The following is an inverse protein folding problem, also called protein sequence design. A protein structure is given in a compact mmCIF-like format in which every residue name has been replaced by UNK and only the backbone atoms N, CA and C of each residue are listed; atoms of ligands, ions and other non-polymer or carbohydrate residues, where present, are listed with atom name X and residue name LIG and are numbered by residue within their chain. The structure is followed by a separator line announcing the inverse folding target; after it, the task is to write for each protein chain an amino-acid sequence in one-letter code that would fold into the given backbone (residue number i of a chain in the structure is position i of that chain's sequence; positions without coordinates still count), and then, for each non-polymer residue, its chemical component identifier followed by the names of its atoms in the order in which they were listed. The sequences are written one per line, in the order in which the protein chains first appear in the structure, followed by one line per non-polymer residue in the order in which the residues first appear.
data_IF_330990538566
#
_entry.id   IF_330990538566
#
_cell.length_a   1.000
_cell.length_b   1.000
_cell.length_c   1.000
_cell.angle_alpha   90.00
_cell.angle_beta   90.00
_cell.angle_gamma   90.00
#
_symmetry.space_group_name_H-M   'P 1'
#
loop_
_entity.id
_entity.type
_entity.pdbx_description
1 polymer ?
#
# COMPACT_ATOMS: atom_id res chain seq x y z
N UNK A 1 -32.54 21.51 13.43
CA UNK A 1 -33.23 20.91 15.16
C UNK A 1 -31.66 22.05 15.08
N UNK A 2 -32.42 22.90 16.20
CA UNK A 2 -31.77 23.84 17.01
C UNK A 2 -30.79 23.39 18.03
N UNK A 3 -29.71 24.48 17.90
CA UNK A 3 -28.49 24.66 18.86
C UNK A 3 -28.53 25.70 19.21
N UNK A 4 -28.88 26.04 20.34
CA UNK A 4 -28.73 27.20 21.19
C UNK A 4 -27.24 27.89 21.79
N UNK A 5 -27.29 29.22 20.75
CA UNK A 5 -26.43 30.10 21.60
C UNK A 5 -26.28 30.16 22.96
N UNK A 6 -25.57 29.95 23.81
CA UNK A 6 -24.86 29.77 25.04
C UNK A 6 -24.24 31.02 25.44
N UNK A 7 -25.17 32.14 25.20
CA UNK A 7 -23.93 33.85 25.49
C UNK A 7 -24.16 33.18 27.01
N UNK A 8 -23.01 33.30 27.64
CA UNK A 8 -22.82 33.15 29.03
C UNK A 8 -21.89 34.44 29.41
N UNK A 9 -22.79 35.69 29.73
CA UNK A 9 -22.40 36.90 30.22
C UNK A 9 -22.29 36.82 31.64
N UNK A 10 -20.84 36.73 31.73
CA UNK A 10 -20.18 36.91 33.78
C UNK A 10 -19.38 38.49 33.43
N UNK A 11 -20.37 39.33 34.29
CA UNK A 11 -20.15 40.64 34.35
C UNK A 11 -18.88 40.92 34.89
N UNK A 12 -17.92 41.67 34.08
CA UNK A 12 -16.41 42.32 34.75
C UNK A 12 -16.84 43.29 35.48
N UNK A 13 -17.53 43.13 36.73
CA UNK A 13 -17.57 44.65 37.99
C UNK A 13 -15.98 45.46 37.70
N UNK A 14 -16.16 46.23 37.29
CA UNK A 14 -15.37 47.60 36.87
C UNK A 14 -15.07 47.88 38.68
N UNK A 15 -14.11 47.54 38.68
CA UNK A 15 -12.85 48.04 40.22
C UNK A 15 -12.72 49.84 40.09
N UNK A 16 -12.82 50.47 41.01
CA UNK A 16 -12.15 52.06 40.56
C UNK A 16 -10.83 52.10 40.36
N UNK A 17 -10.37 52.39 39.24
CA UNK A 17 -9.25 53.28 39.27
C UNK A 17 -9.15 54.77 40.16
N UNK A 18 -8.89 54.11 41.83
CA UNK A 18 -8.58 55.22 42.30
C UNK A 18 -8.03 54.73 43.72
N UNK A 19 -6.66 54.25 43.47
CA UNK A 19 -5.82 54.30 44.55
C UNK A 19 -4.36 54.16 43.93
N UNK A 20 -4.01 55.04 43.14
CA UNK A 20 -2.28 54.90 42.41
C UNK A 20 -2.22 56.37 42.93
N UNK A 21 -2.12 57.07 44.20
CA UNK A 21 -1.77 58.18 44.45
C UNK A 21 -0.84 58.19 45.26
N UNK A 22 0.89 58.30 45.23
CA UNK A 22 1.59 58.70 46.45
C UNK A 22 1.12 60.14 47.41
N UNK A 23 1.33 60.03 48.57
CA UNK A 23 0.83 61.14 49.93
C UNK A 23 2.02 62.08 49.91
N UNK A 24 1.74 63.25 48.79
CA UNK A 24 2.57 64.72 48.61
C UNK A 24 2.81 64.69 50.30
N UNK A 25 4.16 65.66 50.36
CA UNK A 25 4.51 65.98 51.34
C UNK A 25 3.65 67.51 51.49
N UNK A 26 3.25 67.81 52.54
CA UNK A 26 2.78 69.28 52.78
C UNK A 26 3.18 69.66 53.65
N UNK A 27 3.23 70.66 53.58
CA UNK A 27 4.43 71.75 54.49
C UNK A 27 3.30 72.18 55.28
N UNK A 28 4.07 72.26 56.75
CA UNK A 28 3.26 72.59 57.69
C UNK A 28 3.20 74.76 57.61
N UNK A 29 2.39 74.78 57.82
CA UNK A 29 1.77 76.14 58.11
C UNK A 29 2.83 76.66 59.88
N UNK A 30 2.85 78.00 59.80
CA UNK A 30 3.40 78.74 60.90
C UNK A 30 2.40 79.32 61.65
N UNK A 31 2.35 78.93 63.10
CA UNK A 31 1.63 79.96 63.60
C UNK A 31 2.41 79.78 65.07
N UNK A 32 2.09 81.09 66.26
CA UNK A 32 3.05 81.50 67.18
C UNK A 32 3.68 80.87 68.41
N UNK A 33 4.62 81.93 68.90
CA UNK A 33 4.97 81.37 70.21
C UNK A 33 4.06 81.80 71.45
N UNK A 34 3.95 80.67 71.96
CA UNK A 34 3.16 81.05 73.43
C UNK A 34 4.15 80.42 74.63
N UNK A 35 4.06 81.29 75.12
CA UNK A 35 5.22 81.09 76.58
C UNK A 35 3.79 80.90 77.73
N UNK A 36 4.20 79.71 78.51
CA UNK A 36 3.72 79.39 79.57
C UNK A 36 4.53 78.67 80.58
N UNK A 37 4.98 79.63 81.57
CA UNK A 37 5.78 79.57 83.14
C UNK A 37 5.19 77.63 83.61
N UNK A 38 6.72 77.52 84.14
CA UNK A 38 6.72 76.48 84.94
C UNK A 38 6.28 76.16 86.49
N UNK A 39 5.92 74.84 87.33
CA UNK A 39 5.84 74.88 87.98
C UNK A 39 5.24 73.09 88.53
N UNK A 40 6.45 72.29 87.99
CA UNK A 40 6.38 70.83 89.68
C UNK A 40 4.97 69.68 89.53
N UNK A 41 5.48 69.09 88.50
CA UNK A 41 4.58 68.00 87.84
C UNK A 41 5.30 66.94 86.87
N UNK A 42 6.28 67.58 86.46
CA UNK A 42 7.23 67.01 85.50
C UNK A 42 7.47 65.89 85.25
N UNK A 43 7.75 65.40 86.58
CA UNK A 43 8.52 63.49 85.88
C UNK A 43 7.46 62.48 85.35
N UNK A 44 6.49 62.41 85.92
CA UNK A 44 5.47 61.31 85.66
C UNK A 44 4.38 61.68 84.39
N UNK A 45 4.67 62.79 83.75
CA UNK A 45 4.37 62.90 82.59
C UNK A 45 5.25 62.79 81.45
N UNK A 46 6.40 63.47 81.38
CA UNK A 46 6.85 62.91 80.65
C UNK A 46 7.70 61.32 80.45
N UNK A 47 7.46 60.60 81.42
CA UNK A 47 7.61 59.49 80.81
C UNK A 47 5.97 58.64 80.47
N UNK A 48 5.11 59.26 80.71
CA UNK A 48 3.99 58.34 79.72
C UNK A 48 3.86 59.14 78.38
N UNK A 49 4.33 60.24 78.19
CA UNK A 49 4.18 60.74 76.46
C UNK A 49 5.32 59.93 76.07
N UNK A 50 7.07 59.80 76.69
CA UNK A 50 7.58 58.62 76.17
C UNK A 50 6.90 57.51 76.10
N UNK A 51 6.18 57.06 76.77
CA UNK A 51 5.33 54.85 76.79
C UNK A 51 4.42 55.33 75.55
N UNK A 52 3.69 56.15 75.46
CA UNK A 52 2.70 56.21 74.17
C UNK A 52 3.59 56.81 72.93
N UNK A 53 4.34 57.62 73.08
CA UNK A 53 5.61 58.01 71.58
C UNK A 53 6.24 56.58 71.00
N UNK A 54 6.73 55.35 72.24
CA UNK A 54 7.35 53.97 71.90
C UNK A 54 6.05 53.62 71.37
N UNK A 55 4.71 53.17 71.61
CA UNK A 55 3.89 52.76 71.71
C UNK A 55 2.95 52.88 69.85
N UNK A 56 3.04 54.46 69.80
CA UNK A 56 2.73 54.83 68.44
C UNK A 56 3.65 54.10 67.84
N UNK A 57 4.98 54.06 67.22
CA UNK A 57 6.05 53.49 67.11
C UNK A 57 5.96 52.23 66.55
N UNK A 58 5.75 51.46 67.91
CA UNK A 58 5.78 50.19 67.53
C UNK A 58 4.28 49.71 66.41
N UNK A 59 3.40 50.86 66.57
CA UNK A 59 1.79 50.28 65.50
C UNK A 59 1.90 50.90 64.41
N UNK A 60 2.98 52.02 64.18
CA UNK A 60 3.63 52.56 62.90
C UNK A 60 4.80 51.00 62.18
N UNK A 61 5.19 50.60 63.22
CA UNK A 61 6.16 49.89 62.50
C UNK A 61 5.28 48.27 61.87
N UNK A 62 3.91 48.03 63.16
CA UNK A 62 3.11 46.97 63.02
C UNK A 62 2.69 47.26 61.47
N UNK A 63 1.84 48.53 61.98
CA UNK A 63 1.21 49.32 60.15
C UNK A 63 1.95 48.49 58.97
N UNK A 64 3.54 49.09 59.02
CA UNK A 64 4.22 48.69 57.86
C UNK A 64 4.72 46.90 57.93
N UNK A 65 4.79 46.53 58.35
CA UNK A 65 4.90 45.35 58.38
C UNK A 65 3.62 44.56 57.75
N UNK A 66 2.38 44.85 57.62
CA UNK A 66 1.18 44.54 57.47
C UNK A 66 1.15 45.29 56.11
N UNK A 67 1.00 45.88 55.78
CA UNK A 67 1.34 46.65 54.19
C UNK A 67 1.95 46.23 53.37
N UNK A 68 3.66 45.45 53.90
CA UNK A 68 4.02 44.77 52.90
C UNK A 68 3.74 43.66 53.17
N UNK A 69 3.32 42.99 53.91
CA UNK A 69 2.78 41.48 53.79
C UNK A 69 1.66 41.73 52.85
N UNK A 70 0.40 42.63 53.14
CA UNK A 70 -0.54 42.67 52.04
C UNK A 70 -0.19 42.50 50.44
N UNK A 71 1.03 43.50 50.14
CA UNK A 71 1.39 43.50 48.85
C UNK A 71 2.28 42.39 48.20
N UNK A 72 2.94 41.47 49.17
CA UNK A 72 3.14 40.30 49.08
C UNK A 72 2.23 39.14 48.30
N UNK A 73 1.28 39.33 49.17
CA UNK A 73 0.37 38.71 48.98
C UNK A 73 -0.79 38.91 47.39
N UNK A 74 -0.65 40.05 47.80
CA UNK A 74 -1.90 40.99 46.24
C UNK A 74 -0.54 40.41 44.98
N UNK A 75 0.59 40.25 45.07
CA UNK A 75 1.58 40.04 43.90
C UNK A 75 1.46 38.33 43.92
N UNK A 76 1.02 37.78 44.84
CA UNK A 76 1.30 36.23 44.94
C UNK A 76 -0.09 36.04 44.46
N UNK A 77 -1.35 36.43 44.59
CA UNK A 77 -2.56 36.24 43.61
C UNK A 77 -2.58 36.88 42.47
N UNK A 78 -1.92 38.17 41.76
CA UNK A 78 -1.84 38.18 40.42
C UNK A 78 -1.31 36.83 39.56
N UNK A 79 -0.07 36.50 40.27
CA UNK A 79 0.49 35.60 39.69
C UNK A 79 0.04 34.30 39.37
N UNK A 80 -0.62 33.72 40.46
CA UNK A 80 -1.60 32.63 40.37
C UNK A 80 -2.94 32.62 39.73
N UNK A 81 -3.41 34.18 39.44
CA UNK A 81 -4.53 33.96 38.75
C UNK A 81 -3.73 34.26 37.17
N UNK A 82 -3.04 34.61 36.84
CA UNK A 82 -1.91 34.50 35.63
C UNK A 82 -2.18 32.79 35.16
N UNK A 83 -1.32 32.42 35.97
CA UNK A 83 -1.09 30.71 36.01
C UNK A 83 -2.45 29.82 35.69
N UNK A 84 -3.12 30.39 36.21
CA UNK A 84 -4.65 29.90 36.14
C UNK A 84 -5.03 30.19 34.97
N UNK A 85 -5.38 31.29 34.40
CA UNK A 85 -5.86 31.91 33.20
C UNK A 85 -4.53 31.06 31.81
N UNK A 86 -3.22 31.01 32.39
CA UNK A 86 -2.47 30.44 30.72
C UNK A 86 -2.70 28.96 30.87
N UNK A 87 -2.95 28.42 32.10
CA UNK A 87 -3.38 26.81 32.18
C UNK A 87 -4.84 26.54 31.48
N UNK A 88 -5.80 27.42 31.65
CA UNK A 88 -7.18 27.33 31.25
C UNK A 88 -6.61 27.47 29.67
N UNK A 89 -6.01 28.45 29.09
CA UNK A 89 -5.31 28.41 27.18
C UNK A 89 -4.66 27.79 26.85
N UNK A 90 -3.88 26.93 27.68
CA UNK A 90 -3.56 25.83 27.17
C UNK A 90 -4.08 24.64 27.32
N UNK A 91 -5.13 24.47 27.92
CA UNK A 91 -6.25 23.37 27.73
C UNK A 91 -6.95 23.77 26.83
N UNK A 92 -7.51 24.60 26.74
CA UNK A 92 -8.46 24.98 25.28
C UNK A 92 -7.63 24.72 24.25
N UNK A 93 -6.14 25.37 23.99
CA UNK A 93 -5.43 24.64 23.22
C UNK A 93 -5.48 23.33 23.05
N UNK A 94 -5.19 22.52 24.02
CA UNK A 94 -5.03 21.01 23.66
C UNK A 94 -6.39 20.01 23.46
N UNK A 95 -7.90 21.09 23.97
CA UNK A 95 -8.59 20.61 23.49
C UNK A 95 -9.04 20.88 21.90
N UNK A 96 -9.29 21.91 21.42
CA UNK A 96 -9.14 22.34 19.87
C UNK A 96 -8.16 21.15 18.93
N UNK A 97 -6.69 20.90 19.52
CA UNK A 97 -6.03 19.71 18.40
C UNK A 97 -6.61 18.65 18.97
N UNK A 98 -7.25 18.05 19.58
CA UNK A 98 -7.41 16.56 19.70
C UNK A 98 -8.88 16.47 19.14
N UNK A 99 -9.56 18.05 19.01
CA UNK A 99 -10.59 17.92 18.46
C UNK A 99 -10.47 17.69 16.70
N UNK A 100 -9.47 18.44 15.99
CA UNK A 100 -8.81 18.28 14.51
C UNK A 100 -8.16 17.16 14.76
N UNK A 101 -7.65 16.31 15.40
CA UNK A 101 -7.36 15.18 15.20
C UNK A 101 -8.26 13.92 14.72
N UNK A 102 -9.05 14.34 16.09
CA UNK A 102 -10.77 13.33 15.96
C UNK A 102 -11.16 13.68 14.71
N UNK A 103 -11.18 14.96 14.43
CA UNK A 103 -12.67 14.93 13.12
C UNK A 103 -11.79 14.28 11.80
N UNK A 104 -10.43 14.27 11.59
CA UNK A 104 -9.01 14.10 10.67
C UNK A 104 -9.36 12.97 10.93
N UNK A 105 -9.25 11.81 11.73
CA UNK A 105 -9.35 10.11 12.05
C UNK A 105 -10.75 9.79 11.34
N UNK A 106 -11.57 10.54 11.76
CA UNK A 106 -12.98 10.25 11.03
C UNK A 106 -13.57 10.57 9.75
N UNK A 107 -12.52 11.82 8.98
CA UNK A 107 -12.56 11.62 7.69
C UNK A 107 -11.67 10.11 7.73
N UNK A 108 -10.75 10.01 7.40
CA UNK A 108 -9.60 8.75 7.61
C UNK A 108 -10.58 7.85 7.29
N UNK A 109 -11.19 7.51 8.31
CA UNK A 109 -12.47 6.22 8.55
C UNK A 109 -13.30 6.18 7.68
N UNK A 110 -14.02 6.92 7.77
CA UNK A 110 -15.09 7.32 6.17
C UNK A 110 -14.47 7.03 5.09
N UNK A 111 -13.41 7.28 4.82
CA UNK A 111 -12.81 7.48 3.19
C UNK A 111 -12.35 5.43 3.39
N UNK A 112 -11.91 5.07 4.06
CA UNK A 112 -11.40 3.77 4.23
C UNK A 112 -12.59 2.78 4.45
N UNK A 113 -13.75 3.19 4.68
CA UNK A 113 -14.95 2.36 4.86
C UNK A 113 -15.55 2.32 3.86
N UNK A 114 -15.73 3.61 3.11
CA UNK A 114 -16.38 3.55 1.52
C UNK A 114 -15.27 3.09 0.44
N UNK A 115 -13.75 3.04 0.43
CA UNK A 115 -13.19 2.37 -0.25
C UNK A 115 -13.13 0.76 -0.03
N UNK A 116 -13.34 0.30 1.24
CA UNK A 116 -13.49 -1.51 1.50
C UNK A 116 -14.66 -1.55 1.02
N UNK A 117 -16.11 -1.19 0.76
CA UNK A 117 -17.13 -1.14 0.44
C UNK A 117 -17.72 -1.39 -1.18
N UNK A 118 -16.62 -0.53 -1.79
CA UNK A 118 -16.44 -0.37 -3.34
C UNK A 118 -15.84 -1.90 -3.34
N UNK A 119 -14.70 -2.10 -2.86
CA UNK A 119 -13.74 -2.99 -3.13
C UNK A 119 -14.52 -4.27 -3.08
N UNK A 120 -15.36 -4.32 -2.10
CA UNK A 120 -16.12 -5.90 -1.77
C UNK A 120 -17.09 -5.71 -2.59
N UNK A 121 -18.29 -4.88 -3.15
CA UNK A 121 -18.61 -4.89 -4.42
C UNK A 121 -17.83 -5.23 -5.92
N UNK A 122 -16.95 -4.66 -6.17
CA UNK A 122 -16.12 -5.26 -7.20
C UNK A 122 -16.18 -6.14 -7.44
N UNK A 123 -16.00 -7.40 -5.97
CA UNK A 123 -15.23 -8.52 -5.93
C UNK A 123 -16.69 -9.07 -6.05
N UNK A 124 -17.36 -8.93 -5.26
CA UNK A 124 -18.91 -9.65 -5.53
C UNK A 124 -19.47 -9.84 -6.91
N UNK A 125 -19.49 -8.42 -7.81
CA UNK A 125 -19.75 -8.57 -9.32
C UNK A 125 -18.99 -8.96 -10.18
N UNK A 126 -17.71 -9.08 -10.19
CA UNK A 126 -16.58 -10.45 -10.42
C UNK A 126 -16.83 -11.86 -10.27
N UNK A 127 -17.32 -12.37 -9.39
CA UNK A 127 -17.73 -13.41 -8.35
C UNK A 127 -19.01 -14.00 -9.53
N UNK A 128 -19.70 -12.87 -9.29
CA UNK A 128 -21.48 -13.01 -10.11
C UNK A 128 -21.17 -13.43 -11.51
N UNK A 129 -20.11 -12.96 -12.18
CA UNK A 129 -19.88 -12.83 -13.58
C UNK A 129 -19.25 -14.10 -14.37
N UNK A 130 -18.42 -14.81 -13.13
CA UNK A 130 -17.28 -15.72 -12.88
C UNK A 130 -18.42 -16.69 -12.96
N UNK A 131 -19.51 -16.95 -12.28
CA UNK A 131 -20.58 -18.18 -11.76
C UNK A 131 -21.39 -17.99 -12.89
N UNK A 132 -21.87 -16.82 -13.62
CA UNK A 132 -22.85 -17.04 -15.13
C UNK A 132 -21.66 -17.77 -16.03
N UNK A 133 -20.89 -17.03 -15.92
CA UNK A 133 -19.47 -17.58 -17.25
C UNK A 133 -19.56 -19.23 -16.88
N UNK A 134 -18.75 -19.23 -16.01
CA UNK A 134 -19.14 -20.96 -15.74
C UNK A 134 -20.34 -21.78 -15.70
N UNK A 135 -21.45 -21.26 -15.60
CA UNK A 135 -22.62 -21.72 -15.99
C UNK A 135 -23.10 -21.60 -17.19
N UNK A 136 -22.54 -21.26 -18.14
CA UNK A 136 -22.92 -20.92 -19.60
C UNK A 136 -22.03 -22.02 -20.12
N UNK A 137 -20.87 -22.04 -19.64
CA UNK A 137 -19.56 -22.89 -20.12
C UNK A 137 -20.39 -24.69 -19.93
N UNK A 138 -20.53 -24.70 -18.77
CA UNK A 138 -21.20 -26.17 -18.70
C UNK A 138 -22.10 -26.60 -19.20
N UNK A 139 -23.41 -26.03 -19.25
CA UNK A 139 -24.16 -26.02 -20.32
C UNK A 139 -23.73 -25.89 -22.05
N UNK A 140 -22.93 -25.43 -22.36
CA UNK A 140 -21.99 -25.81 -23.52
C UNK A 140 -21.48 -26.83 -23.60
N UNK A 141 -21.11 -27.10 -22.55
CA UNK A 141 -20.38 -28.81 -22.66
C UNK A 141 -20.97 -29.57 -22.51
N UNK A 142 -22.19 -29.64 -22.14
CA UNK A 142 -23.31 -30.50 -21.49
C UNK A 142 -24.16 -31.11 -23.52
N UNK A 143 -23.92 -29.57 -23.87
CA UNK A 143 -24.81 -29.63 -25.56
C UNK A 143 -23.72 -30.35 -26.48
N UNK A 144 -22.54 -30.10 -26.56
CA UNK A 144 -21.22 -30.53 -27.17
C UNK A 144 -21.44 -32.19 -26.80
N UNK A 145 -21.22 -32.62 -25.49
CA UNK A 145 -21.12 -33.62 -25.03
C UNK A 145 -22.28 -34.59 -25.71
N UNK A 146 -23.47 -33.83 -25.66
CA UNK A 146 -24.60 -34.97 -26.45
C UNK A 146 -25.14 -35.01 -27.78
N UNK A 147 -24.54 -33.98 -28.19
CA UNK A 147 -23.75 -34.03 -29.47
C UNK A 147 -22.79 -35.14 -30.34
N UNK A 148 -21.63 -35.02 -29.76
CA UNK A 148 -20.15 -36.24 -29.60
C UNK A 148 -21.15 -37.53 -29.04
N UNK A 149 -21.72 -37.77 -28.11
CA UNK A 149 -22.88 -39.12 -28.15
C UNK A 149 -23.97 -39.70 -29.05
N UNK A 150 -24.43 -38.79 -29.95
CA UNK A 150 -25.18 -38.69 -30.92
C UNK A 150 -24.29 -39.07 -32.29
N UNK A 151 -23.55 -38.36 -32.88
CA UNK A 151 -22.17 -38.75 -33.57
C UNK A 151 -22.05 -39.94 -33.61
N UNK A 152 -21.29 -40.43 -32.15
CA UNK A 152 -20.91 -41.68 -31.58
C UNK A 152 -21.26 -42.78 -32.19
N UNK A 153 -22.75 -42.55 -31.81
CA UNK A 153 -23.89 -43.81 -32.22
C UNK A 153 -24.23 -43.82 -33.76
N UNK A 154 -24.21 -42.97 -34.43
CA UNK A 154 -24.75 -42.95 -35.57
C UNK A 154 -23.19 -43.10 -36.63
N UNK A 155 -22.02 -43.02 -36.01
CA UNK A 155 -20.87 -43.61 -36.69
C UNK A 155 -20.83 -44.90 -36.17
N UNK A 156 -21.44 -45.62 -35.36
CA UNK A 156 -21.51 -46.83 -35.14
C UNK A 156 -22.10 -47.93 -35.78
N UNK A 157 -23.68 -46.79 -36.40
CA UNK A 157 -24.64 -47.67 -36.95
C UNK A 157 -23.99 -47.50 -38.91
N UNK A 158 -23.66 -46.50 -38.58
CA UNK A 158 -22.82 -46.77 -40.16
C UNK A 158 -22.04 -48.02 -40.57
N UNK A 159 -21.04 -47.70 -39.35
CA UNK A 159 -19.82 -48.93 -39.72
C UNK A 159 -20.90 -50.33 -39.76
N UNK A 160 -21.33 -50.57 -38.88
CA UNK A 160 -22.47 -51.96 -38.94
C UNK A 160 -22.73 -52.44 -40.46
N UNK A 161 -23.44 -51.07 -41.10
CA UNK A 161 -24.24 -51.03 -41.92
C UNK A 161 -23.41 -51.12 -43.60
N UNK A 162 -22.01 -50.74 -43.30
CA UNK A 162 -21.14 -50.92 -43.87
C UNK A 162 -20.29 -52.06 -44.23
N UNK A 163 -20.85 -52.80 -42.70
CA UNK A 163 -19.60 -54.61 -42.62
C UNK A 163 -21.31 -55.52 -42.89
N UNK A 164 -22.33 -55.04 -43.14
CA UNK A 164 -23.27 -55.23 -43.43
C UNK A 164 -23.12 -55.59 -45.24
N UNK A 165 -23.22 -54.23 -45.76
CA UNK A 165 -23.10 -54.41 -47.46
C UNK A 165 -22.15 -55.00 -48.01
N UNK A 166 -20.73 -54.76 -46.77
CA UNK A 166 -19.70 -55.42 -47.50
C UNK A 166 -19.81 -56.81 -47.32
N UNK A 167 -20.41 -57.72 -46.44
CA UNK A 167 -20.82 -58.95 -46.48
C UNK A 167 -21.70 -59.30 -47.75
N UNK A 168 -22.69 -58.52 -48.36
CA UNK A 168 -23.35 -58.91 -49.57
C UNK A 168 -22.28 -58.41 -51.14
N UNK A 169 -21.38 -58.02 -50.89
CA UNK A 169 -20.57 -58.11 -52.44
C UNK A 169 -19.46 -59.02 -52.68
N UNK A 170 -19.41 -59.20 -53.81
CA UNK A 170 -18.42 -60.91 -53.86
C UNK A 170 -16.80 -60.64 -53.38
N UNK A 171 -16.31 -61.28 -53.53
CA UNK A 171 -15.10 -61.44 -52.74
C UNK A 171 -13.75 -61.13 -52.96
N UNK A 172 -13.90 -60.59 -53.97
CA UNK A 172 -12.73 -59.72 -55.38
C UNK A 172 -13.48 -58.32 -55.54
N UNK A 173 -14.05 -58.07 -55.12
CA UNK A 173 -14.90 -56.59 -54.71
C UNK A 173 -14.49 -56.22 -53.32
N UNK A 174 -14.32 -56.66 -52.60
CA UNK A 174 -14.74 -56.41 -51.36
C UNK A 174 -13.01 -55.78 -51.19
N UNK A 175 -12.07 -55.94 -51.63
CA UNK A 175 -10.60 -55.17 -51.61
C UNK A 175 -10.62 -54.14 -51.97
N UNK A 176 -11.36 -53.38 -53.05
CA UNK A 176 -11.40 -52.19 -53.08
C UNK A 176 -11.91 -51.08 -52.06
N UNK A 177 -13.30 -52.13 -51.43
CA UNK A 177 -13.47 -50.77 -50.75
C UNK A 177 -13.02 -51.11 -48.69
N UNK A 178 -13.00 -52.17 -49.17
CA UNK A 178 -11.37 -52.77 -47.47
C UNK A 178 -10.04 -51.88 -47.37
N UNK A 179 -10.08 -51.36 -48.53
CA UNK A 179 -8.59 -50.38 -48.74
C UNK A 179 -8.58 -49.61 -47.96
N UNK A 180 -7.94 -49.15 -46.78
CA UNK A 180 -7.81 -47.56 -46.46
C UNK A 180 -7.59 -47.14 -46.87
N UNK A 181 -8.23 -45.54 -47.19
CA UNK A 181 -7.71 -44.41 -47.68
C UNK A 181 -6.31 -44.45 -47.78
N UNK A 182 -5.54 -45.09 -49.04
CA UNK A 182 -4.12 -44.81 -49.07
C UNK A 182 -3.18 -43.58 -49.31
N UNK A 183 -4.58 -42.79 -49.54
CA UNK A 183 -3.78 -41.42 -49.62
C UNK A 183 -4.04 -40.95 -49.00
N UNK A 184 -2.86 -40.77 -47.60
CA UNK A 184 -3.02 -39.51 -46.73
C UNK A 184 -3.47 -38.54 -47.30
N UNK A 185 -4.33 -37.72 -47.43
CA UNK A 185 -5.14 -36.85 -47.91
C UNK A 185 -5.58 -36.39 -46.64
N UNK A 186 -5.75 -34.99 -46.47
CA UNK A 186 -6.60 -34.18 -45.50
C UNK A 186 -7.95 -34.28 -46.04
N UNK A 187 -8.85 -34.51 -44.71
CA UNK A 187 -10.36 -33.96 -45.43
C UNK A 187 -10.62 -32.68 -46.20
N UNK A 188 -9.47 -31.69 -45.69
CA UNK A 188 -9.60 -30.36 -46.79
C UNK A 188 -9.42 -30.17 -47.62
N UNK A 189 -8.12 -31.86 -48.11
CA UNK A 189 -7.56 -31.83 -49.81
C UNK A 189 -8.49 -32.63 -50.26
N UNK A 190 -9.24 -33.83 -49.29
CA UNK A 190 -10.23 -34.27 -50.27
C UNK A 190 -11.72 -33.36 -50.92
N UNK A 191 -12.00 -32.41 -49.38
CA UNK A 191 -12.88 -31.54 -49.92
C UNK A 191 -12.58 -30.86 -51.58
N UNK A 192 -11.38 -29.89 -51.47
CA UNK A 192 -11.39 -29.58 -52.69
C UNK A 192 -10.61 -30.24 -53.71
N UNK A 193 -10.52 -31.41 -53.79
CA UNK A 193 -10.37 -32.33 -55.02
C UNK A 193 -12.07 -32.17 -55.36
N UNK A 194 -13.07 -32.49 -54.42
CA UNK A 194 -14.33 -32.42 -55.01
C UNK A 194 -15.09 -31.31 -55.29
N UNK A 195 -14.32 -30.13 -54.67
CA UNK A 195 -15.35 -28.38 -55.02
C UNK A 195 -15.06 -28.27 -56.57
N UNK A 196 -14.03 -28.94 -57.17
CA UNK A 196 -13.95 -28.47 -58.50
C UNK A 196 -14.97 -28.76 -59.40
N UNK A 197 -15.48 -27.63 -60.15
CA UNK A 197 -16.65 -28.06 -60.95
C UNK A 197 -16.15 -28.81 -62.29
N UNK A 198 -14.68 -28.08 -63.19
CA UNK A 198 -14.38 -29.55 -63.58
C UNK A 198 -14.32 -30.60 -63.51
N UNK A 199 -14.62 -31.45 -64.63
CA UNK A 199 -14.67 -33.07 -64.37
C UNK A 199 -13.12 -33.29 -65.61
N UNK A 200 -12.60 -34.31 -65.02
CA UNK A 200 -11.71 -35.16 -66.21
C UNK A 200 -12.10 -35.66 -67.12
N UNK A 201 -12.14 -36.44 -68.11
CA UNK A 201 -12.95 -37.00 -69.04
C UNK A 201 -13.28 -38.58 -68.40
N UNK A 202 -12.68 -38.81 -66.79
CA UNK A 202 -13.01 -40.34 -66.23
C UNK A 202 -13.88 -39.56 -65.22
N UNK A 203 -14.07 -38.85 -64.92
CA UNK A 203 -14.72 -38.42 -63.76
C UNK A 203 -13.77 -38.35 -62.51
N UNK A 204 -12.56 -38.46 -62.73
CA UNK A 204 -11.01 -38.20 -61.98
C UNK A 204 -11.32 -36.80 -61.86
N UNK A 205 -10.47 -36.27 -60.65
CA UNK A 205 -10.54 -34.47 -60.35
C UNK A 205 -9.59 -33.87 -61.49
N UNK A 206 -9.97 -32.78 -61.58
CA UNK A 206 -9.32 -31.77 -62.83
C UNK A 206 -7.92 -31.58 -62.05
N UNK A 207 -7.48 -31.08 -62.77
CA UNK A 207 -5.79 -29.98 -62.95
C UNK A 207 -6.06 -29.25 -61.77
N UNK A 208 -7.08 -27.81 -61.78
CA UNK A 208 -7.10 -27.58 -60.96
C UNK A 208 -7.62 -27.91 -59.40
N UNK A 209 -8.54 -28.99 -59.25
CA UNK A 209 -8.87 -29.66 -58.31
C UNK A 209 -7.22 -30.36 -56.95
N UNK A 210 -6.27 -30.24 -58.18
CA UNK A 210 -4.82 -31.57 -57.54
C UNK A 210 -4.36 -30.14 -57.60
N UNK A 211 -4.46 -28.94 -58.10
CA UNK A 211 -3.71 -27.94 -57.70
C UNK A 211 -4.24 -27.07 -56.47
N UNK A 212 -5.33 -26.94 -56.15
CA UNK A 212 -5.79 -26.60 -54.75
C UNK A 212 -5.78 -26.81 -53.44
N UNK A 213 -5.93 -28.93 -54.14
CA UNK A 213 -5.43 -29.68 -52.54
C UNK A 213 -3.99 -29.38 -52.76
N UNK A 214 -3.37 -29.06 -53.62
CA UNK A 214 -1.98 -28.78 -53.01
C UNK A 214 -1.44 -27.97 -52.30
N UNK A 215 -2.39 -26.66 -52.64
CA UNK A 215 -2.24 -25.03 -52.23
C UNK A 215 -2.54 -25.41 -50.50
N UNK A 216 -3.51 -26.22 -50.18
CA UNK A 216 -4.25 -26.04 -48.99
C UNK A 216 -3.49 -27.32 -48.11
N UNK A 217 -3.01 -27.90 -48.39
CA UNK A 217 -1.60 -28.78 -48.05
C UNK A 217 -0.59 -28.33 -48.07
N UNK A 218 -0.26 -27.10 -48.87
CA UNK A 218 0.90 -26.56 -48.06
C UNK A 218 0.33 -24.87 -47.13
N UNK A 219 -0.55 -24.69 -47.40
CA UNK A 219 -1.35 -23.66 -46.25
C UNK A 219 -1.43 -24.68 -45.14
N UNK A 220 -1.94 -25.79 -44.89
CA UNK A 220 -2.28 -26.16 -43.80
C UNK A 220 -0.61 -26.50 -42.60
N UNK A 221 0.20 -26.77 -43.56
CA UNK A 221 1.77 -26.91 -43.04
C UNK A 221 2.37 -25.58 -43.15
N UNK A 222 1.77 -24.77 -43.43
CA UNK A 222 2.39 -23.17 -42.89
C UNK A 222 1.91 -22.65 -41.80
N UNK A 223 0.43 -22.89 -41.31
CA UNK A 223 -0.34 -22.61 -40.37
C UNK A 223 0.33 -23.31 -39.39
N UNK A 224 0.58 -24.74 -39.41
CA UNK A 224 1.20 -25.10 -38.45
C UNK A 224 2.54 -25.17 -38.11
N UNK A 225 3.02 -24.84 -38.89
CA UNK A 225 4.25 -23.97 -38.70
C UNK A 225 4.51 -22.53 -38.00
N UNK A 226 3.40 -21.97 -38.09
CA UNK A 226 3.29 -20.49 -37.99
C UNK A 226 2.74 -20.57 -35.79
N UNK A 227 1.88 -21.58 -36.10
CA UNK A 227 1.53 -21.77 -34.28
C UNK A 227 2.89 -22.48 -33.53
N UNK A 228 3.80 -23.04 -34.10
CA UNK A 228 4.79 -23.82 -33.36
C UNK A 228 5.49 -22.27 -32.86
N UNK A 229 5.89 -21.94 -33.87
CA UNK A 229 6.53 -20.88 -33.75
C UNK A 229 6.31 -19.53 -32.51
N UNK A 230 4.84 -19.10 -32.67
CA UNK A 230 4.18 -18.20 -31.99
C UNK A 230 4.36 -18.97 -30.55
N UNK A 231 4.15 -20.46 -30.35
CA UNK A 231 4.19 -20.98 -29.08
C UNK A 231 5.86 -21.15 -28.58
N UNK A 232 6.55 -21.23 -29.27
CA UNK A 232 8.18 -21.07 -29.03
C UNK A 232 8.20 -19.58 -28.97
N UNK A 233 7.77 -18.59 -29.25
CA UNK A 233 8.00 -17.11 -29.13
C UNK A 233 7.48 -16.73 -27.55
N UNK A 234 6.00 -17.29 -27.65
CA UNK A 234 5.45 -17.16 -26.17
C UNK A 234 6.57 -17.62 -25.09
N UNK A 235 6.61 -18.96 -25.30
CA UNK A 235 7.89 -19.43 -24.04
C UNK A 235 8.93 -18.96 -24.28
N UNK A 236 9.80 -18.52 -25.10
CA UNK A 236 10.83 -17.60 -24.46
C UNK A 236 10.34 -16.21 -24.05
N UNK A 237 9.60 -15.36 -24.08
CA UNK A 237 8.80 -14.29 -24.17
C UNK A 237 8.85 -14.57 -22.12
N UNK A 238 7.93 -15.84 -22.27
CA UNK A 238 7.82 -16.03 -20.48
C UNK A 238 9.26 -16.34 -20.03
N UNK A 239 10.00 -17.07 -20.53
CA UNK A 239 11.64 -17.21 -20.10
C UNK A 239 12.47 -16.03 -19.62
N UNK A 240 11.71 -14.95 -20.40
CA UNK A 240 12.61 -13.48 -19.85
C UNK A 240 12.63 -13.45 -19.33
N UNK A 241 10.93 -13.43 -19.08
CA UNK A 241 10.46 -12.79 -18.02
C UNK A 241 10.57 -13.07 -16.58
N UNK A 242 10.52 -14.28 -16.23
CA UNK A 242 10.88 -15.26 -15.26
C UNK A 242 12.41 -14.59 -14.55
N UNK A 243 13.65 -14.83 -15.88
CA UNK A 243 14.88 -14.09 -15.45
C UNK A 243 14.82 -13.14 -15.55
N UNK A 244 14.24 -12.07 -16.07
CA UNK A 244 14.17 -10.06 -15.75
C UNK A 244 13.55 -10.18 -14.13
N UNK A 245 12.92 -11.02 -13.21
CA UNK A 245 12.35 -11.19 -12.34
C UNK A 245 13.58 -11.31 -11.27
N UNK A 246 13.83 -12.47 -11.56
CA UNK A 246 14.95 -13.23 -10.65
C UNK A 246 16.17 -12.21 -10.79
N UNK A 247 16.47 -11.18 -11.74
CA UNK A 247 17.83 -10.45 -11.85
C UNK A 247 17.27 -9.34 -10.79
N UNK A 248 15.58 -8.64 -10.98
CA UNK A 248 15.30 -7.94 -9.84
C UNK A 248 15.37 -7.86 -8.87
N UNK A 249 14.82 -9.43 -8.06
CA UNK A 249 15.23 -9.57 -6.65
C UNK A 249 16.62 -9.89 -5.97
N UNK A 250 17.76 -10.06 -7.14
CA UNK A 250 18.85 -10.52 -7.11
C UNK A 250 19.59 -9.02 -6.49
N UNK A 251 18.93 -8.13 -7.58
CA UNK A 251 19.66 -6.62 -7.59
C UNK A 251 18.91 -5.87 -6.52
N UNK A 252 17.61 -6.35 -5.55
CA UNK A 252 17.16 -5.83 -4.74
C UNK A 252 17.94 -6.47 -3.47
N UNK A 253 18.53 -7.51 -3.76
CA UNK A 253 19.02 -8.57 -2.13
C UNK A 253 20.47 -8.17 -2.38
N UNK A 254 21.30 -7.57 -3.30
CA UNK A 254 22.15 -7.26 -3.07
C UNK A 254 22.93 -5.35 -3.11
N UNK A 255 21.65 -4.76 -3.56
CA UNK A 255 21.42 -3.19 -2.75
C UNK A 255 21.49 -3.35 -0.99
N UNK A 256 20.40 -4.05 -0.84
CA UNK A 256 20.59 -4.13 0.56
C UNK A 256 21.76 -5.01 1.71
N UNK A 257 22.23 -5.92 1.70
CA UNK A 257 23.75 -6.98 1.56
C UNK A 257 24.71 -5.82 1.71
N UNK A 258 24.89 -4.52 0.37
CA UNK A 258 25.53 -3.58 0.38
C UNK A 258 25.47 -2.60 1.74
N UNK A 259 24.30 -2.08 1.64
CA UNK A 259 23.93 -1.40 2.77
C UNK A 259 24.61 -1.79 4.41
N UNK A 260 24.48 -3.06 4.28
CA UNK A 260 24.64 -3.41 5.94
C UNK A 260 26.17 -3.73 5.65
N UNK A 261 26.84 -3.99 4.76
CA UNK A 261 28.25 -3.97 4.67
C UNK A 261 28.93 -2.58 4.44
N UNK A 262 27.79 -1.54 4.14
CA UNK A 262 28.90 -0.39 4.71
C UNK A 262 28.75 0.59 5.78
N UNK A 263 26.88 0.26 6.28
CA UNK A 263 27.07 0.25 7.72
C UNK A 263 27.49 -0.33 8.92
N UNK A 264 27.98 -1.61 8.49
CA UNK A 264 29.40 -2.33 9.82
C UNK A 264 30.47 -1.71 9.59
N UNK A 265 30.96 -1.70 8.60
CA UNK A 265 32.30 -0.80 8.27
C UNK A 265 32.28 0.85 8.54
N UNK A 266 31.28 1.66 8.30
CA UNK A 266 31.42 3.06 9.02
C UNK A 266 30.68 2.68 10.75
N UNK A 267 30.40 1.83 10.93
CA UNK A 267 30.17 1.62 12.57
C UNK A 267 31.47 0.91 13.22
N UNK A 268 32.39 0.27 12.21
CA UNK A 268 33.54 -0.28 12.38
C UNK A 268 34.52 1.15 12.34
N UNK A 269 34.65 1.77 11.89
CA UNK A 269 35.55 3.34 11.56
C UNK A 269 35.05 3.85 12.95
N UNK A 270 34.08 3.96 13.34
CA UNK A 270 33.83 4.74 14.25
C UNK A 270 34.30 4.27 15.86
N UNK A 271 33.87 2.39 15.64
CA UNK A 271 34.18 1.60 16.97
C UNK A 271 35.63 0.85 16.95
N UNK A 272 36.14 0.53 16.11
CA UNK A 272 37.33 0.31 15.82
C UNK A 272 38.52 0.99 16.14
N UNK A 273 38.54 1.97 17.16
CA UNK A 273 38.96 2.64 18.51
C UNK A 273 38.52 2.15 19.80
N UNK A 274 37.60 1.33 19.70
CA UNK A 274 37.01 0.74 21.43
C UNK A 274 36.92 -0.39 21.28
N UNK A 275 36.04 -1.04 20.73
CA UNK A 275 35.84 -3.00 20.78
C UNK A 275 35.90 -3.50 19.67
N UNK A 276 36.65 -4.61 20.02
CA UNK A 276 35.96 -5.80 18.84
C UNK A 276 34.91 -6.83 19.13
N UNK A 277 33.88 -6.25 18.72
CA UNK A 277 32.69 -7.43 18.85
C UNK A 277 32.63 -8.62 18.03
N UNK A 278 32.22 -9.41 18.17
CA UNK A 278 31.55 -10.87 17.42
C UNK A 278 30.94 -10.67 16.14
N UNK A 279 31.19 -11.10 14.99
CA UNK A 279 30.99 -10.75 13.65
C UNK A 279 29.45 -11.21 13.56
N UNK A 280 28.31 -10.17 12.84
CA UNK A 280 26.70 -10.31 12.87
C UNK A 280 26.73 -11.61 12.05
N UNK A 281 26.68 -12.74 12.45
CA UNK A 281 26.45 -14.16 12.07
C UNK A 281 25.50 -14.55 10.82
N UNK A 282 24.09 -13.16 10.92
CA UNK A 282 23.32 -13.72 10.11
C UNK A 282 23.39 -12.93 8.82
N UNK A 283 23.98 -11.70 9.00
CA UNK A 283 24.94 -11.15 7.66
C UNK A 283 26.13 -11.88 7.12
N UNK A 284 26.67 -12.55 8.06
CA UNK A 284 27.40 -14.02 6.76
C UNK A 284 26.56 -14.87 6.22
N UNK A 285 25.64 -15.67 7.16
CA UNK A 285 24.66 -16.58 6.15
C UNK A 285 23.95 -15.84 4.66
N UNK A 286 23.63 -14.48 4.94
CA UNK A 286 23.00 -14.31 3.91
C UNK A 286 24.14 -13.89 2.61
N UNK A 287 25.34 -13.23 3.18
CA UNK A 287 26.58 -13.47 2.17
C UNK A 287 26.87 -14.52 1.39
N UNK A 288 26.72 -15.37 2.30
CA UNK A 288 27.13 -16.90 2.09
C UNK A 288 26.13 -17.55 1.16
N UNK A 289 24.64 -17.08 1.21
CA UNK A 289 23.38 -17.54 0.14
C UNK A 289 23.15 -16.93 -0.98
N UNK A 290 23.78 -15.67 -1.39
CA UNK A 290 24.20 -14.69 -2.23
C UNK A 290 25.31 -15.12 -3.03
N UNK A 291 25.93 -15.58 -2.66
CA UNK A 291 27.17 -16.19 -3.14
C UNK A 291 27.17 -17.43 -3.72
N UNK A 292 26.21 -18.59 -2.99
CA UNK A 292 25.69 -19.83 -3.56
C UNK A 292 24.71 -19.69 -5.02
N UNK A 293 23.50 -18.58 -4.86
CA UNK A 293 22.75 -17.75 -5.66
C UNK A 293 23.39 -17.54 -6.98
N UNK A 294 24.44 -16.70 -6.60
CA UNK A 294 25.36 -16.43 -7.66
C UNK A 294 26.34 -17.05 -8.66
N UNK A 295 26.74 -18.55 -7.93
CA UNK A 295 27.51 -19.43 -8.51
C UNK A 295 26.50 -20.82 -9.20
N UNK A 296 25.13 -20.43 -8.96
CA UNK A 296 24.40 -21.70 -9.85
C UNK A 296 23.75 -20.76 -11.13
N UNK A 297 23.72 -19.65 -10.52
CA UNK A 297 23.13 -18.74 -12.00
C UNK A 297 24.22 -19.06 -13.00
N UNK A 298 25.02 -19.03 -12.51
CA UNK A 298 26.88 -18.97 -13.59
C UNK A 298 26.60 -20.15 -14.08
N UNK A 299 26.11 -20.91 -13.60
CA UNK A 299 26.23 -22.26 -13.92
C UNK A 299 24.95 -22.51 -15.06
N UNK A 300 24.16 -22.48 -14.51
CA UNK A 300 22.52 -21.80 -15.45
C UNK A 300 23.31 -21.56 -16.77
N UNK A 301 23.84 -19.97 -16.51
CA UNK A 301 24.21 -19.61 -17.90
C UNK A 301 25.44 -20.24 -18.85
N UNK A 302 26.15 -20.71 -18.22
CA UNK A 302 27.12 -21.68 -18.72
C UNK A 302 26.57 -22.47 -19.99
N UNK A 303 25.50 -23.70 -18.90
CA UNK A 303 24.92 -24.49 -19.33
C UNK A 303 24.02 -24.14 -20.67
N UNK A 304 23.33 -23.07 -20.45
CA UNK A 304 22.12 -22.54 -21.72
C UNK A 304 23.46 -21.98 -22.59
N UNK A 305 24.62 -21.48 -22.34
CA UNK A 305 25.27 -20.67 -23.91
C UNK A 305 25.93 -22.51 -24.28
N UNK A 306 26.66 -23.34 -23.65
CA UNK A 306 26.89 -24.39 -24.60
C UNK A 306 25.63 -25.28 -25.31
N UNK A 307 24.37 -24.98 -24.39
CA UNK A 307 23.22 -25.39 -25.37
C UNK A 307 22.46 -24.63 -26.32
N UNK A 308 22.75 -23.63 -26.80
CA UNK A 308 23.24 -22.93 -27.70
C UNK A 308 24.12 -23.02 -28.72
N UNK A 309 25.50 -22.70 -28.61
CA UNK A 309 26.39 -23.28 -29.00
C UNK A 309 26.15 -24.40 -30.12
N UNK A 310 25.64 -25.75 -29.24
CA UNK A 310 25.49 -26.94 -29.98
C UNK A 310 24.08 -26.59 -30.82
N UNK A 311 22.87 -26.07 -30.31
CA UNK A 311 21.59 -25.63 -31.35
C UNK A 311 22.36 -25.15 -33.02
N UNK A 312 23.37 -23.84 -32.14
CA UNK A 312 23.61 -23.23 -33.61
C UNK A 312 24.79 -23.89 -34.37
N UNK A 313 25.47 -24.97 -33.83
CA UNK A 313 26.32 -26.17 -34.74
C UNK A 313 25.29 -27.29 -35.93
N UNK A 314 24.14 -27.54 -34.58
CA UNK A 314 23.59 -28.47 -35.80
C UNK A 314 22.69 -27.54 -36.53
N UNK A 315 22.44 -26.14 -36.74
CA UNK A 315 21.80 -25.65 -38.33
C UNK A 315 22.55 -25.09 -38.99
N UNK A 316 23.74 -25.32 -39.14
CA UNK A 316 24.57 -25.01 -40.52
C UNK A 316 25.21 -26.70 -40.93
N UNK A 317 24.50 -27.50 -40.49
CA UNK A 317 24.59 -29.01 -41.54
C UNK A 317 23.58 -28.70 -42.47
N UNK A 318 22.11 -28.23 -42.33
CA UNK A 318 21.04 -28.28 -43.50
C UNK A 318 21.28 -27.11 -45.27
#
# INVERSE_FOLDING_TARGET
MDDDAFEGDLGLAEWPEELNKPPSPSTAGETPPVEVGCLDASGAHDDEVSSLQSELDICRRLLNAKYLAAHILLKQLVRVSEEKEEGTRQSHRQCAQLLKELNGLQYELQCMEEHLRRSQQAWLDRLNSLVQENSENLETLRVQGEALKRLTYTAQVLRRERDELLALTDVKERDVYLQPATSARSPLELAALAACACRGPRQEPCGCAHAAAHKQRQLAQLIERTKRLEAEAHDSAKTADIYREAFEVQLAKNRTLTRRLAHMQSRRDLLGALLTKKPDRGLVDDLVENLCDKNEALVHQQVMVKLLALQLGHGEQV
#
